data_IF_287574166070
#
_entry.id   IF_287574166070
#
_cell.length_a   1.000
_cell.length_b   1.000
_cell.length_c   1.000
_cell.angle_alpha   90.00
_cell.angle_beta   90.00
_cell.angle_gamma   90.00
#
_symmetry.space_group_name_H-M   'P 1'
#
loop_
_entity.id
_entity.type
_entity.pdbx_description
1 polymer ?
#
# COMPACT_ATOMS: atom_id res chain seq x y z
N UNK A 1 6.57 22.71 32.37
CA UNK A 1 5.33 23.55 32.46
C UNK A 1 3.96 21.97 32.74
N UNK A 2 3.70 21.86 33.70
CA UNK A 2 2.72 20.99 33.77
C UNK A 2 0.71 21.64 32.98
N UNK A 3 0.69 20.01 32.22
CA UNK A 3 -0.66 20.29 31.40
C UNK A 3 -1.82 19.54 32.22
N UNK A 4 -2.71 19.77 32.24
CA UNK A 4 -3.98 18.98 32.71
C UNK A 4 -4.11 17.84 32.33
N UNK A 5 -3.62 17.42 31.27
CA UNK A 5 -3.49 16.24 30.20
C UNK A 5 -2.57 15.15 31.54
N UNK A 6 -1.62 15.86 31.97
CA UNK A 6 -0.75 15.46 33.14
C UNK A 6 -1.08 14.41 34.29
N UNK A 7 -2.16 14.90 34.36
CA UNK A 7 -2.97 14.18 35.55
C UNK A 7 -3.91 13.15 34.70
N UNK A 8 -4.29 13.07 33.64
CA UNK A 8 -4.89 11.46 33.25
C UNK A 8 -4.24 10.80 33.44
N UNK A 9 -4.73 9.55 33.80
CA UNK A 9 -4.38 7.92 33.62
C UNK A 9 -3.92 7.74 32.03
N UNK A 10 -2.92 7.22 32.19
CA UNK A 10 -2.63 6.72 30.70
C UNK A 10 -3.42 6.19 30.16
N UNK A 11 -4.47 5.32 30.25
CA UNK A 11 -5.14 4.49 30.26
C UNK A 11 -6.55 5.34 29.85
N UNK A 12 -6.52 6.01 29.95
CA UNK A 12 -7.45 7.45 29.40
C UNK A 12 -6.81 7.96 28.32
N UNK A 13 -5.47 8.10 28.36
CA UNK A 13 -4.80 9.39 26.99
C UNK A 13 -4.51 7.82 25.90
N UNK A 14 -4.70 6.73 25.95
CA UNK A 14 -4.62 5.97 25.22
C UNK A 14 -6.08 5.94 24.76
N UNK A 15 -7.04 5.84 25.43
CA UNK A 15 -8.41 5.25 24.71
C UNK A 15 -8.92 6.93 24.14
N UNK A 16 -8.15 8.16 24.24
CA UNK A 16 -8.15 9.39 23.64
C UNK A 16 -7.52 8.99 22.32
N UNK A 17 -6.62 8.45 22.36
CA UNK A 17 -5.80 8.04 21.02
C UNK A 17 -6.48 7.19 20.32
N UNK A 18 -6.76 6.29 20.44
CA UNK A 18 -8.24 5.51 19.30
C UNK A 18 -8.65 5.92 18.90
N UNK A 19 -9.22 7.07 19.01
CA UNK A 19 -9.90 7.98 18.76
C UNK A 19 -9.79 8.70 17.10
N UNK A 20 -8.46 8.86 17.50
CA UNK A 20 -7.34 9.87 16.62
C UNK A 20 -6.45 9.27 15.68
N UNK A 21 -6.35 9.42 14.51
CA UNK A 21 -4.94 8.88 13.16
C UNK A 21 -3.74 8.91 13.91
N UNK A 22 -3.17 7.87 13.93
CA UNK A 22 -1.33 7.75 14.18
C UNK A 22 -0.87 9.65 14.24
N UNK A 23 -1.01 9.94 12.86
CA UNK A 23 -0.65 11.56 12.66
C UNK A 23 -1.09 12.44 13.44
N UNK A 24 -2.17 12.62 13.44
CA UNK A 24 -2.63 13.75 14.33
C UNK A 24 -2.53 13.36 15.76
N UNK A 25 -2.12 12.25 16.27
CA UNK A 25 -1.97 12.02 17.67
C UNK A 25 -0.75 12.79 17.96
N UNK A 26 0.48 12.16 17.23
CA UNK A 26 1.88 12.84 16.96
C UNK A 26 2.04 14.31 17.20
N UNK A 27 1.42 14.65 15.90
CA UNK A 27 1.30 16.10 15.86
C UNK A 27 0.53 16.89 16.79
N UNK A 28 -0.58 16.37 17.37
CA UNK A 28 -1.33 17.39 18.79
C UNK A 28 -0.72 16.86 19.83
N UNK A 29 0.14 15.74 20.23
CA UNK A 29 0.37 15.70 21.59
C UNK A 29 2.02 16.18 21.75
N UNK A 30 2.80 15.60 21.03
CA UNK A 30 4.20 15.60 20.94
C UNK A 30 4.73 17.07 21.32
N UNK A 31 5.73 16.75 22.18
CA UNK A 31 6.40 17.54 22.63
C UNK A 31 5.48 18.87 23.55
N UNK A 32 4.23 18.48 24.17
CA UNK A 32 3.15 19.02 25.17
C UNK A 32 3.75 19.08 26.80
N UNK A 33 4.28 17.84 27.13
CA UNK A 33 4.77 17.42 28.01
C UNK A 33 5.69 16.50 27.99
N UNK A 34 7.07 16.41 29.36
CA UNK A 34 7.20 14.92 29.30
C UNK A 34 6.82 13.93 29.35
N UNK A 35 5.45 14.04 30.34
CA UNK A 35 5.00 12.86 30.41
C UNK A 35 3.72 12.33 29.24
N UNK A 36 3.30 13.29 28.43
CA UNK A 36 2.51 12.76 27.42
C UNK A 36 3.67 12.10 26.33
N UNK A 37 5.41 13.00 26.54
CA UNK A 37 6.18 12.40 24.97
C UNK A 37 6.43 10.82 25.78
N UNK A 38 6.47 10.64 27.19
CA UNK A 38 6.77 9.09 27.44
C UNK A 38 5.52 8.24 26.98
N UNK A 39 4.39 8.72 27.35
CA UNK A 39 3.15 7.92 26.85
C UNK A 39 2.98 7.68 25.65
N UNK A 40 3.64 8.90 24.08
CA UNK A 40 4.02 8.77 23.06
C UNK A 40 4.93 7.66 22.94
N UNK A 41 5.64 7.28 23.53
CA UNK A 41 7.37 6.73 23.06
C UNK A 41 6.73 5.29 23.20
N UNK A 42 5.70 5.20 24.02
CA UNK A 42 4.85 3.44 24.11
C UNK A 42 3.86 3.43 23.37
N UNK A 43 3.15 4.60 23.02
CA UNK A 43 2.51 3.81 21.86
C UNK A 43 2.28 3.62 20.90
N UNK A 44 1.31 2.90 19.95
CA UNK A 44 2.07 1.71 19.33
C UNK A 44 1.12 2.25 17.35
N UNK A 45 2.84 2.90 17.40
CA UNK A 45 2.94 4.11 15.77
C UNK A 45 2.77 3.16 14.51
N UNK A 46 1.89 2.36 14.81
CA UNK A 46 2.42 1.01 13.89
C UNK A 46 1.76 1.26 11.96
N UNK A 47 1.18 2.56 12.24
CA UNK A 47 0.14 2.48 10.83
C UNK A 47 0.45 4.43 10.59
N UNK A 48 0.99 4.41 9.55
CA UNK A 48 1.01 5.96 9.21
C UNK A 48 0.29 6.60 7.51
N UNK A 49 -0.73 7.23 7.91
CA UNK A 49 -1.49 7.25 6.41
C UNK A 49 -1.35 9.17 6.15
N UNK A 50 -0.57 9.18 5.16
CA UNK A 50 0.22 10.74 4.91
C UNK A 50 -0.94 11.00 3.73
N UNK A 51 -2.25 9.79 3.06
CA UNK A 51 -2.82 10.72 2.12
C UNK A 51 -3.88 12.05 2.64
N UNK A 52 -3.43 13.03 1.43
CA UNK A 52 -3.79 14.68 2.11
C UNK A 52 -3.51 14.89 3.51
N UNK A 53 -2.87 14.66 3.64
CA UNK A 53 -2.10 15.52 5.03
C UNK A 53 -1.35 16.93 4.28
N UNK A 54 -1.26 17.71 5.37
CA UNK A 54 -0.91 19.33 5.01
C UNK A 54 0.39 18.91 5.44
N UNK A 55 1.42 19.70 4.33
CA UNK A 55 2.89 19.65 3.93
C UNK A 55 3.46 20.06 5.58
N UNK A 56 3.30 21.00 6.31
CA UNK A 56 3.60 21.21 7.99
C UNK A 56 3.10 20.12 8.39
N UNK A 57 2.50 19.42 8.65
CA UNK A 57 2.31 18.47 9.38
C UNK A 57 3.11 16.84 9.07
N UNK A 58 2.94 16.88 7.99
CA UNK A 58 4.11 15.88 7.08
C UNK A 58 5.46 16.28 7.54
N UNK A 59 5.92 17.37 7.11
CA UNK A 59 7.47 17.75 7.60
C UNK A 59 7.63 17.18 8.97
N UNK A 60 6.75 17.75 10.03
CA UNK A 60 7.29 17.34 11.16
C UNK A 60 7.10 15.58 11.45
N UNK A 61 5.86 14.86 11.06
CA UNK A 61 5.99 13.59 11.08
C UNK A 61 7.36 13.05 10.54
N UNK A 62 7.78 13.50 9.89
CA UNK A 62 8.63 12.94 9.09
C UNK A 62 10.52 13.03 10.23
N UNK A 63 10.30 14.41 10.75
CA UNK A 63 11.64 14.54 11.38
C UNK A 63 12.03 13.40 12.92
N UNK A 64 10.16 13.08 13.00
CA UNK A 64 10.43 12.37 14.08
C UNK A 64 10.35 10.76 14.09
N UNK A 65 9.97 10.13 12.82
CA UNK A 65 10.14 9.14 12.59
C UNK A 65 10.86 7.70 12.97
N UNK A 66 10.31 6.80 13.81
CA UNK A 66 11.39 5.84 13.91
C UNK A 66 10.92 4.68 13.48
N UNK A 67 11.98 5.09 11.92
CA UNK A 67 11.26 3.93 11.12
C UNK A 67 10.99 2.28 11.46
N UNK A 68 11.79 1.71 12.02
CA UNK A 68 11.83 0.31 12.54
C UNK A 68 10.21 0.08 13.04
N UNK A 69 9.54 1.11 13.71
CA UNK A 69 8.16 0.77 14.07
C UNK A 69 6.70 0.47 13.64
N UNK A 70 7.39 0.88 12.34
CA UNK A 70 6.12 1.19 11.39
C UNK A 70 5.69 0.09 10.25
N UNK A 71 4.41 -0.56 10.73
CA UNK A 71 4.18 -1.56 10.03
C UNK A 71 3.13 -1.70 8.80
N UNK A 72 2.63 -0.43 8.94
CA UNK A 72 1.85 0.02 7.79
C UNK A 72 1.92 1.31 7.43
N UNK A 73 2.55 2.12 6.06
CA UNK A 73 2.71 3.09 5.33
C UNK A 73 2.19 3.03 4.14
N UNK A 74 1.49 4.52 4.36
CA UNK A 74 0.44 5.10 3.49
C UNK A 74 0.96 6.37 2.75
N UNK A 75 1.56 6.51 1.13
CA UNK A 75 1.84 7.83 0.78
C UNK A 75 1.04 8.17 -0.42
N UNK A 76 0.68 9.46 -0.44
CA UNK A 76 -0.09 9.56 -2.09
C UNK A 76 0.29 10.86 -2.16
N UNK A 77 0.42 10.85 -3.94
CA UNK A 77 1.11 12.37 -4.77
C UNK A 77 -0.69 13.10 -5.04
N UNK A 78 -1.38 13.24 -4.45
CA UNK A 78 -2.69 13.75 -4.90
C UNK A 78 -2.53 15.41 -4.88
N UNK A 79 -3.74 16.20 -4.80
CA UNK A 79 -3.90 17.38 -5.34
C UNK A 79 -2.98 18.19 -3.73
N UNK A 80 -3.75 17.66 -3.11
CA UNK A 80 -2.80 18.40 -1.50
C UNK A 80 -1.43 18.16 -1.01
N UNK A 81 -1.19 16.72 -1.72
CA UNK A 81 0.14 16.18 -1.22
C UNK A 81 1.46 16.27 -2.59
N UNK A 82 1.42 17.16 -3.68
CA UNK A 82 1.85 16.65 -5.14
C UNK A 82 3.69 16.83 -4.48
N UNK A 83 4.18 15.87 -5.40
CA UNK A 83 6.06 15.35 -4.69
C UNK A 83 5.88 15.03 -3.64
N UNK A 84 4.90 14.26 -2.75
CA UNK A 84 5.56 13.44 -1.17
C UNK A 84 6.50 12.65 -1.40
N UNK A 85 5.73 11.50 -2.35
CA UNK A 85 6.39 10.12 -2.52
C UNK A 85 8.09 10.13 -2.83
N UNK A 86 8.01 11.28 -3.58
CA UNK A 86 9.50 11.31 -3.98
C UNK A 86 10.12 11.88 -3.09
N UNK A 87 9.61 13.24 -2.58
CA UNK A 87 10.40 13.74 -1.32
C UNK A 87 10.30 12.57 0.04
N UNK A 88 9.60 11.93 0.29
CA UNK A 88 9.86 10.84 1.21
C UNK A 88 10.81 9.75 1.33
N UNK A 89 10.46 9.29 0.23
CA UNK A 89 11.82 8.77 -0.26
C UNK A 89 13.42 9.26 -0.97
N UNK A 90 13.23 10.65 -0.62
CA UNK A 90 14.84 11.21 -0.71
C UNK A 90 15.31 11.22 0.21
N UNK A 91 14.70 11.04 1.52
CA UNK A 91 14.86 11.38 2.65
C UNK A 91 15.34 9.27 3.62
N UNK A 92 14.11 8.83 2.85
CA UNK A 92 14.06 7.47 3.67
C UNK A 92 14.23 6.35 2.77
N UNK A 93 15.40 5.15 3.43
CA UNK A 93 15.77 3.93 2.49
C UNK A 93 14.48 2.89 3.14
N UNK A 94 14.31 2.62 2.06
CA UNK A 94 12.63 1.38 2.38
C UNK A 94 13.47 0.04 3.36
N UNK A 95 14.56 -0.04 2.97
CA UNK A 95 15.80 -1.07 4.20
C UNK A 95 15.59 -0.71 5.59
N UNK A 96 15.55 0.35 5.69
CA UNK A 96 14.81 0.93 7.23
C UNK A 96 13.91 0.61 7.83
N UNK A 97 12.60 -0.02 7.20
CA UNK A 97 11.55 -0.33 7.57
C UNK A 97 11.00 -1.56 8.22
N UNK A 98 12.19 -2.55 8.86
CA UNK A 98 12.44 -3.65 8.71
C UNK A 98 11.11 -4.22 9.09
N UNK A 99 10.30 -3.64 9.98
CA UNK A 99 8.46 -4.23 10.27
C UNK A 99 7.19 -3.62 9.30
N UNK A 100 7.63 -3.20 8.33
CA UNK A 100 6.82 -3.13 6.98
C UNK A 100 6.47 -4.22 6.59
N UNK A 101 4.78 -4.31 6.53
CA UNK A 101 3.92 -5.24 6.19
C UNK A 101 3.01 -5.13 5.09
N UNK A 102 2.75 -3.48 5.06
CA UNK A 102 1.81 -3.10 4.18
C UNK A 102 2.45 -1.37 3.79
N UNK A 103 2.28 -1.88 2.36
CA UNK A 103 2.83 -0.36 1.66
C UNK A 103 1.75 0.11 0.74
N UNK A 104 1.34 1.19 0.73
CA UNK A 104 0.50 2.06 -0.22
C UNK A 104 1.21 3.16 -0.62
N UNK A 105 1.00 2.79 -2.03
CA UNK A 105 1.19 4.22 -2.90
C UNK A 105 0.34 5.14 -3.70
N UNK A 106 0.11 6.00 -3.65
CA UNK A 106 -1.33 6.66 -4.09
C UNK A 106 -0.81 7.38 -5.13
N UNK A 107 -2.11 7.42 -6.54
CA UNK A 107 -1.57 8.65 -7.31
C UNK A 107 -0.01 9.07 -7.62
N UNK A 108 0.66 7.65 -7.72
CA UNK A 108 2.53 7.59 -8.31
C UNK A 108 2.68 7.76 -9.90
N UNK A 109 3.59 7.91 -10.24
CA UNK A 109 3.74 8.06 -12.01
C UNK A 109 5.09 6.91 -11.93
N UNK A 110 4.72 6.69 -13.37
CA UNK A 110 5.74 5.03 -13.36
C UNK A 110 7.69 5.86 -12.70
N UNK A 111 7.64 6.67 -13.31
CA UNK A 111 9.30 7.46 -13.12
C UNK A 111 9.52 7.43 -11.57
N UNK A 112 8.57 7.57 -10.48
CA UNK A 112 8.68 7.83 -9.43
C UNK A 112 8.28 6.50 -8.97
N UNK A 113 7.90 5.06 -9.43
CA UNK A 113 7.77 3.79 -8.61
C UNK A 113 8.84 2.52 -9.04
N UNK A 114 8.87 3.01 -10.42
CA UNK A 114 10.49 1.93 -11.22
C UNK A 114 11.60 2.61 -9.86
N UNK A 115 12.47 2.97 -9.55
CA UNK A 115 13.04 3.24 -8.16
C UNK A 115 12.90 2.32 -7.54
N UNK A 116 11.45 2.70 -6.62
CA UNK A 116 10.78 2.06 -5.46
C UNK A 116 11.09 0.31 -5.74
N UNK A 117 10.06 -0.08 -7.08
CA UNK A 117 10.16 -1.28 -6.97
C UNK A 117 11.71 -1.93 -6.95
N UNK A 118 12.42 -1.95 -7.23
CA UNK A 118 13.27 -2.49 -7.05
C UNK A 118 14.61 -2.58 -5.95
N UNK A 119 13.64 -1.89 -4.42
CA UNK A 119 13.79 -2.06 -3.41
C UNK A 119 12.96 -2.59 -2.29
N UNK A 120 11.55 -2.59 -3.21
CA UNK A 120 10.56 -4.02 -2.60
C UNK A 120 10.96 -4.88 -2.14
N UNK A 121 11.65 -5.74 -3.20
CA UNK A 121 12.45 -6.96 -2.24
C UNK A 121 13.42 -6.79 -1.23
N UNK A 122 13.32 -5.99 -0.71
CA UNK A 122 14.62 -5.44 0.50
C UNK A 122 13.15 -6.08 1.98
N UNK A 123 12.31 -5.63 1.28
CA UNK A 123 11.17 -5.39 2.61
C UNK A 123 10.61 -7.18 2.84
N UNK A 124 11.06 -7.54 3.79
CA UNK A 124 11.07 -9.34 4.03
C UNK A 124 9.32 -9.79 4.42
N UNK A 125 8.69 -8.61 5.32
CA UNK A 125 8.24 -8.56 5.78
C UNK A 125 6.66 -8.60 5.21
N UNK A 126 6.60 -7.75 3.99
CA UNK A 126 5.76 -7.18 3.05
C UNK A 126 4.60 -8.41 2.82
N UNK A 127 3.51 -8.01 2.69
CA UNK A 127 1.67 -9.21 3.08
C UNK A 127 1.09 -8.08 2.33
N UNK A 128 0.91 -6.73 2.16
CA UNK A 128 0.21 -6.06 1.40
C UNK A 128 0.93 -4.48 0.58
N UNK A 129 0.89 -4.84 -1.35
CA UNK A 129 1.26 -3.80 -1.66
C UNK A 129 0.01 -3.39 -2.64
N UNK A 130 -0.20 -1.88 -2.33
CA UNK A 130 -1.26 -1.25 -2.58
C UNK A 130 -0.74 -0.08 -3.87
N UNK A 131 -0.79 -0.02 -5.38
CA UNK A 131 -0.53 0.95 -5.97
C UNK A 131 -1.06 1.44 -6.55
N UNK A 132 -1.81 2.58 -7.25
CA UNK A 132 -2.32 3.82 -7.75
C UNK A 132 -1.68 4.48 -8.86
N UNK A 133 -1.33 3.98 -9.94
CA UNK A 133 -0.61 4.56 -10.80
C UNK A 133 -1.29 6.21 -11.86
N UNK A 134 -0.95 7.05 -12.02
CA UNK A 134 -1.38 8.10 -12.57
C UNK A 134 -0.64 7.41 -14.47
N UNK A 135 -0.41 6.72 -15.23
CA UNK A 135 0.41 5.69 -16.20
C UNK A 135 -0.47 5.46 -16.50
N UNK A 136 -0.44 5.68 -17.97
CA UNK A 136 -1.20 4.43 -18.88
C UNK A 136 -0.67 3.63 -19.18
N UNK A 137 0.75 3.54 -19.07
CA UNK A 137 1.87 2.53 -19.77
C UNK A 137 1.77 1.31 -18.41
N UNK A 138 1.89 0.16 -18.91
CA UNK A 138 1.77 -1.57 -17.93
C UNK A 138 2.68 -1.42 -16.90
N UNK A 139 3.15 -1.27 -15.45
CA UNK A 139 3.96 -1.62 -15.03
C UNK A 139 4.49 -3.18 -15.09
N UNK A 140 5.77 -3.22 -15.21
CA UNK A 140 6.02 -4.57 -15.33
C UNK A 140 6.70 -4.71 -14.17
N UNK A 141 6.13 -5.75 -13.24
CA UNK A 141 6.01 -5.90 -12.09
C UNK A 141 6.69 -7.29 -11.34
N UNK A 142 6.17 -8.20 -12.76
CA UNK A 142 6.51 -9.38 -12.76
C UNK A 142 7.25 -10.10 -12.41
N UNK A 143 9.00 -9.71 -12.08
CA UNK A 143 10.11 -10.09 -12.14
C UNK A 143 10.16 -9.73 -10.18
N UNK A 144 9.63 -8.33 -9.51
CA UNK A 144 9.38 -8.43 -8.73
C UNK A 144 9.00 -8.87 -7.66
N UNK A 145 7.76 -9.43 -8.30
CA UNK A 145 6.92 -9.96 -7.22
C UNK A 145 7.34 -11.69 -7.22
N UNK A 146 8.33 -11.67 -8.11
CA UNK A 146 8.91 -12.92 -7.84
C UNK A 146 9.92 -13.21 -6.23
N UNK A 147 10.33 -11.79 -6.08
CA UNK A 147 11.22 -12.02 -4.99
C UNK A 147 10.27 -11.42 -3.66
N UNK A 148 8.85 -10.93 -3.64
CA UNK A 148 7.97 -10.51 -2.77
C UNK A 148 7.53 -11.97 -1.81
N UNK A 149 8.11 -12.77 -1.26
CA UNK A 149 7.84 -14.28 -0.92
C UNK A 149 6.89 -14.07 0.25
N UNK A 150 6.80 -13.03 0.79
CA UNK A 150 5.56 -12.79 2.05
C UNK A 150 4.69 -11.92 1.71
N UNK A 151 4.44 -11.78 0.08
CA UNK A 151 2.91 -10.96 -0.12
C UNK A 151 2.06 -11.98 -0.50
N UNK A 152 0.84 -11.02 0.72
CA UNK A 152 -0.48 -12.35 0.28
C UNK A 152 -1.69 -11.63 -0.87
N UNK A 153 -1.54 -10.03 -0.41
CA UNK A 153 -2.44 -8.85 -0.57
C UNK A 153 -1.73 -8.09 -1.91
N UNK A 154 -2.31 -8.12 -3.22
CA UNK A 154 -1.53 -7.23 -4.57
C UNK A 154 -2.81 -6.45 -4.81
N UNK A 155 -2.75 -5.48 -5.34
CA UNK A 155 -3.30 -3.98 -5.79
C UNK A 155 -2.50 -3.02 -6.97
N UNK A 156 -3.10 -2.67 -7.91
CA UNK A 156 -2.50 -2.19 -9.25
C UNK A 156 -2.92 -2.18 -9.83
N UNK A 157 -3.22 -0.69 -10.14
CA UNK A 157 -4.35 -0.02 -11.07
C UNK A 157 -3.78 -0.39 -12.84
N UNK A 158 -2.77 -0.68 -13.10
CA UNK A 158 -2.22 -0.59 -14.26
C UNK A 158 -0.82 -0.95 -14.51
N UNK A 159 -0.85 -2.49 -13.87
CA UNK A 159 0.26 -3.28 -13.44
C UNK A 159 0.02 -4.62 -14.17
N UNK A 160 1.20 -4.90 -15.90
CA UNK A 160 1.15 -6.32 -16.51
C UNK A 160 1.86 -7.29 -15.46
N UNK A 161 0.84 -7.79 -14.74
CA UNK A 161 0.93 -9.19 -13.62
C UNK A 161 1.46 -10.40 -14.40
N UNK A 162 0.86 -9.77 -16.13
CA UNK A 162 1.04 -11.11 -16.96
C UNK A 162 2.30 -11.36 -17.76
N UNK A 163 2.91 -9.96 -17.80
CA UNK A 163 4.60 -10.06 -18.17
C UNK A 163 5.10 -11.27 -18.50
N UNK A 164 5.18 -11.93 -19.33
CA UNK A 164 6.20 -13.46 -19.78
C UNK A 164 7.60 -13.79 -18.97
N UNK A 165 8.14 -12.55 -18.33
CA UNK A 165 8.79 -12.30 -17.28
C UNK A 165 8.58 -13.48 -15.74
N UNK A 166 7.17 -13.14 -15.77
CA UNK A 166 6.69 -14.25 -14.59
C UNK A 166 6.82 -15.78 -14.31
N UNK A 167 8.34 -16.48 -14.77
CA UNK A 167 8.76 -17.53 -14.72
C UNK A 167 7.91 -18.38 -13.28
N UNK A 168 7.26 -18.12 -12.55
CA UNK A 168 6.87 -19.33 -11.12
C UNK A 168 5.68 -18.79 -10.22
N UNK A 169 5.12 -19.48 -10.03
CA UNK A 169 3.80 -19.45 -9.48
C UNK A 169 4.07 -18.44 -8.37
N UNK A 170 3.12 -17.16 -8.32
CA UNK A 170 2.76 -17.07 -6.96
C UNK A 170 2.08 -17.27 -5.58
N UNK A 171 2.36 -18.31 -5.16
CA UNK A 171 2.11 -19.26 -4.17
C UNK A 171 1.37 -18.56 -3.29
N UNK A 172 1.86 -17.52 -2.78
CA UNK A 172 1.43 -16.97 -1.42
C UNK A 172 0.36 -15.64 -1.57
N UNK A 173 -0.24 -15.08 -3.12
CA UNK A 173 -0.76 -14.56 -3.22
C UNK A 173 -2.28 -14.80 -3.52
N UNK A 174 -2.95 -13.64 -2.56
CA UNK A 174 -4.44 -14.55 -2.27
C UNK A 174 -4.96 -13.50 -2.58
N UNK A 175 -4.97 -12.08 -2.65
CA UNK A 175 -5.78 -11.01 -3.16
C UNK A 175 -5.23 -10.56 -3.97
N UNK A 176 -6.02 -10.69 -5.58
CA UNK A 176 -5.17 -9.56 -6.30
C UNK A 176 -6.38 -8.66 -7.07
N UNK A 177 -6.07 -6.90 -7.05
CA UNK A 177 -6.66 -6.30 -7.63
C UNK A 177 -5.82 -6.44 -9.16
N UNK A 178 -5.96 -6.80 -10.31
CA UNK A 178 -5.02 -6.95 -11.40
C UNK A 178 -5.40 -5.91 -12.51
N UNK A 179 -6.35 -5.24 -11.96
CA UNK A 179 -6.95 -3.75 -12.83
C UNK A 179 -7.23 -4.27 -14.36
N UNK A 180 -7.65 -3.84 -15.43
CA UNK A 180 -7.39 -4.00 -16.60
C UNK A 180 -6.47 -5.41 -16.98
N UNK A 181 -7.51 -6.40 -17.45
CA UNK A 181 -6.62 -7.81 -18.14
C UNK A 181 -7.77 -8.32 -19.41
N UNK A 182 -6.94 -8.84 -20.64
CA UNK A 182 -7.61 -9.80 -21.22
C UNK A 182 -8.13 -11.18 -20.74
N UNK A 183 -8.65 -11.68 -22.13
CA UNK A 183 -9.12 -13.39 -21.79
C UNK A 183 -7.92 -14.04 -21.79
N UNK A 184 -7.32 -13.70 -22.39
CA UNK A 184 -5.48 -14.80 -22.40
C UNK A 184 -5.00 -14.93 -21.13
N UNK A 185 -4.98 -13.40 -20.76
CA UNK A 185 -4.08 -13.32 -19.52
C UNK A 185 -5.01 -13.54 -18.39
N UNK A 186 -6.28 -13.37 -18.28
CA UNK A 186 -7.00 -14.30 -17.06
C UNK A 186 -7.46 -16.05 -17.15
N UNK A 187 -7.05 -16.15 -18.42
CA UNK A 187 -6.76 -17.70 -18.71
C UNK A 187 -5.48 -18.24 -18.08
N UNK A 188 -3.77 -17.22 -18.00
CA UNK A 188 -3.24 -17.37 -17.38
C UNK A 188 -2.78 -17.26 -15.80
N UNK A 189 -4.01 -16.90 -15.32
CA UNK A 189 -4.20 -16.36 -13.60
C UNK A 189 -4.42 -17.84 -13.08
N UNK A 190 -4.79 -18.73 -13.11
CA UNK A 190 -5.00 -20.02 -12.14
C UNK A 190 -3.35 -20.23 -12.33
N UNK A 191 -2.49 -19.99 -13.34
CA UNK A 191 -1.10 -20.79 -13.62
C UNK A 191 -0.16 -19.56 -13.05
N UNK A 192 -0.53 -18.32 -13.09
CA UNK A 192 0.44 -17.02 -12.45
C UNK A 192 -0.12 -17.34 -10.40
N UNK A 193 -1.06 -17.70 -10.80
CA UNK A 193 -1.90 -17.12 -8.84
C UNK A 193 -2.65 -18.28 -8.31
N UNK A 194 -1.92 -19.59 -8.33
CA UNK A 194 -2.81 -20.55 -8.17
C UNK A 194 -3.69 -20.60 -6.61
N UNK A 195 -3.41 -19.87 -5.69
CA UNK A 195 -4.21 -20.03 -4.17
C UNK A 195 -5.09 -18.34 -4.14
N UNK A 196 -5.18 -18.24 -5.69
CA UNK A 196 -6.09 -17.02 -5.22
C UNK A 196 -7.55 -17.47 -4.61
N UNK A 197 -7.81 -16.26 -3.82
CA UNK A 197 -9.44 -16.48 -2.98
C UNK A 197 -10.12 -15.10 -3.68
N UNK A 198 -9.55 -14.56 -3.43
CA UNK A 198 -10.13 -12.86 -4.31
C UNK A 198 -9.94 -12.18 -5.47
N UNK A 199 -10.40 -11.68 -6.54
CA UNK A 199 -9.80 -11.17 -7.79
C UNK A 199 -10.93 -10.46 -8.38
N UNK A 200 -10.20 -8.94 -8.49
CA UNK A 200 -10.90 -7.75 -8.97
C UNK A 200 -10.13 -7.14 -9.89
N UNK A 201 -10.76 -7.23 -11.61
CA UNK A 201 -10.70 -7.39 -12.79
C UNK A 201 -11.20 -6.83 -13.51
N UNK A 202 -11.02 -5.42 -14.83
CA UNK A 202 -11.73 -5.30 -15.41
C UNK A 202 -11.58 -5.80 -17.02
N UNK A 203 -12.13 -6.70 -17.51
CA UNK A 203 -12.08 -7.32 -18.61
C UNK A 203 -12.15 -6.45 -19.99
N UNK A 204 -10.77 -6.40 -20.74
CA UNK A 204 -11.28 -5.83 -21.95
C UNK A 204 -11.48 -6.92 -23.15
N UNK A 205 -12.93 -6.29 -23.71
CA UNK A 205 -13.83 -7.25 -24.52
C UNK A 205 -12.90 -6.81 -26.11
N UNK A 206 -12.01 -6.85 -26.22
CA UNK A 206 -11.72 -6.92 -27.69
C UNK A 206 -12.16 -8.21 -28.63
N UNK A 207 -12.83 -8.55 -28.94
CA UNK A 207 -13.67 -9.22 -30.33
C UNK A 207 -14.22 -10.47 -29.45
N UNK A 208 -15.80 -10.84 -29.92
CA UNK A 208 -16.88 -11.42 -29.94
C UNK A 208 -16.28 -12.83 -29.36
N UNK A 209 -17.15 -12.94 -28.19
CA UNK A 209 -17.36 -13.62 -27.07
C UNK A 209 -18.19 -14.76 -27.60
N UNK A 210 -18.18 -16.32 -27.97
CA UNK A 210 -18.58 -17.30 -27.87
C UNK A 210 -18.60 -17.69 -26.66
N UNK A 211 -19.22 -17.80 -25.99
CA UNK A 211 -19.42 -18.13 -24.22
C UNK A 211 -19.50 -19.95 -24.33
N UNK A 212 -18.20 -20.69 -24.20
CA UNK A 212 -18.63 -21.76 -24.34
C UNK A 212 -18.40 -22.34 -22.40
N UNK A 213 -20.12 -22.86 -21.72
CA UNK A 213 -19.84 -23.21 -20.47
C UNK A 213 -19.22 -24.58 -19.92
N UNK A 214 -18.12 -24.09 -19.19
CA UNK A 214 -17.80 -25.38 -18.38
C UNK A 214 -16.96 -24.77 -16.85
N UNK A 215 -17.87 -25.56 -15.88
CA UNK A 215 -17.95 -24.89 -14.61
C UNK A 215 -16.29 -24.85 -14.06
N UNK A 216 -16.38 -23.26 -13.75
CA UNK A 216 -16.37 -22.91 -12.09
C UNK A 216 -16.73 -21.36 -12.34
N UNK A 217 -17.94 -21.04 -11.43
CA UNK A 217 -18.21 -19.45 -11.88
C UNK A 217 -17.07 -18.59 -10.94
N UNK A 218 -16.26 -17.91 -11.02
CA UNK A 218 -16.10 -16.66 -10.74
C UNK A 218 -16.85 -15.95 -10.85
N UNK A 219 -17.62 -15.01 -9.70
CA UNK A 219 -18.54 -14.20 -9.97
C UNK A 219 -17.81 -12.80 -10.20
N UNK A 220 -17.50 -12.38 -11.98
CA UNK A 220 -17.98 -11.86 -12.80
C UNK A 220 -18.77 -10.71 -12.72
N UNK A 221 -18.41 -9.63 -11.69
CA UNK A 221 -19.30 -8.49 -11.66
C UNK A 221 -19.37 -7.66 -12.92
N UNK A 222 -19.91 -7.61 -13.89
CA UNK A 222 -20.22 -7.69 -14.68
C UNK A 222 -20.60 -5.50 -14.42
N UNK A 223 -19.59 -4.77 -14.69
CA UNK A 223 -19.86 -3.73 -15.18
C UNK A 223 -20.05 -3.47 -16.87
N UNK A 224 -20.99 -3.21 -17.40
CA UNK A 224 -21.49 -3.02 -18.47
C UNK A 224 -20.97 -1.66 -18.37
N UNK A 225 -19.74 -0.88 -19.22
CA UNK A 225 -20.05 0.38 -20.20
C UNK A 225 -21.13 0.42 -20.54
N UNK A 226 -22.28 1.54 -20.17
CA UNK A 226 -23.22 1.88 -21.35
C UNK A 226 -22.52 3.21 -21.37
N UNK A 227 -22.38 3.42 -22.84
CA UNK A 227 -21.82 4.81 -23.16
C UNK A 227 -20.31 5.32 -23.28
#
# INVERSE_FOLDING_TARGET
MTTYFDRLPVEILHMIFEFMSNSDVLWSFYNISPYLNAVLNHHHWHTLNFQSISKSRFDFICNHLELQRIISLTLSNDIKTPGQIQFFFSQFNLRDFINLHSLTLLSITYEEIYPILSDLSKLKHLTSLITTCRSSEPLLIGQTLTQLKSLKNLSISYGDIFDHNVTFPLHNLTILDAGTCNFLELRRLQWIVPSLVSLKIILEANHQLQLVKRGNIFRLNHYACLL
#
